data_IF_559727157034
#
_entry.id   IF_559727157034
#
_cell.length_a   1.000
_cell.length_b   1.000
_cell.length_c   1.000
_cell.angle_alpha   90.00
_cell.angle_beta   90.00
_cell.angle_gamma   90.00
#
_symmetry.space_group_name_H-M   'P 1'
#
loop_
_entity.id
_entity.type
_entity.pdbx_description
1 polymer ?
#
# COMPACT_ATOMS: atom_id res chain seq x y z
N UNK A 1 18.23 13.72 -6.59
CA UNK A 1 18.76 12.02 -5.78
C UNK A 1 19.37 11.08 -6.52
N UNK A 2 20.00 10.24 -5.65
CA UNK A 2 20.16 8.80 -6.86
C UNK A 2 18.81 8.02 -6.42
N UNK A 3 18.45 7.76 -7.66
CA UNK A 3 17.49 5.96 -7.26
C UNK A 3 17.43 5.12 -6.36
N UNK A 4 18.93 5.19 -6.08
CA UNK A 4 19.08 3.97 -4.74
C UNK A 4 19.08 4.21 -3.44
N UNK A 5 19.03 6.00 -3.08
CA UNK A 5 18.91 6.44 -2.31
C UNK A 5 17.75 7.06 -1.79
N UNK A 6 16.80 7.12 -2.87
CA UNK A 6 15.64 7.07 -2.82
C UNK A 6 14.51 6.41 -2.32
N UNK A 7 15.18 4.49 -2.83
CA UNK A 7 14.26 3.81 -2.17
C UNK A 7 14.69 3.11 -1.02
N UNK A 8 16.42 3.27 -0.89
CA UNK A 8 16.23 3.54 1.01
C UNK A 8 15.74 4.51 1.76
N UNK A 9 15.56 6.18 1.66
CA UNK A 9 15.01 6.78 2.29
C UNK A 9 13.34 6.54 2.39
N UNK A 10 12.70 5.91 1.34
CA UNK A 10 11.27 5.51 1.16
C UNK A 10 11.08 4.27 1.87
N UNK A 11 12.06 3.51 2.37
CA UNK A 11 11.98 2.02 3.02
C UNK A 11 11.40 1.55 1.82
N UNK A 12 11.51 1.36 0.29
CA UNK A 12 11.37 0.09 -0.42
C UNK A 12 12.21 -0.19 -1.31
N UNK A 13 11.61 -0.83 -2.08
CA UNK A 13 12.86 -2.13 -3.18
C UNK A 13 12.81 -0.89 -4.33
N UNK A 14 14.42 -0.87 -4.87
CA UNK A 14 13.96 0.41 -5.86
C UNK A 14 14.01 -0.23 -7.18
N UNK A 15 13.06 -1.08 -7.54
CA UNK A 15 12.57 -1.31 -8.49
C UNK A 15 11.31 -0.63 -8.43
N UNK A 16 10.33 -0.72 -6.93
CA UNK A 16 9.00 0.14 -7.07
C UNK A 16 9.42 1.73 -7.05
N UNK A 17 10.81 2.34 -7.02
CA UNK A 17 11.35 3.58 -7.47
C UNK A 17 10.61 3.48 -8.79
N UNK A 18 11.31 2.61 -9.70
CA UNK A 18 11.28 2.75 -11.09
C UNK A 18 9.77 2.81 -11.69
N UNK A 19 8.82 1.97 -10.96
CA UNK A 19 7.60 2.29 -11.46
C UNK A 19 6.85 3.11 -10.67
N UNK A 20 7.15 3.89 -10.10
CA UNK A 20 6.40 4.99 -8.86
C UNK A 20 6.55 6.53 -10.01
N UNK A 21 7.85 6.49 -10.16
CA UNK A 21 8.53 7.16 -11.36
C UNK A 21 8.04 6.94 -12.44
N UNK A 22 7.58 6.00 -13.01
CA UNK A 22 6.72 5.68 -14.77
C UNK A 22 5.61 6.18 -14.34
N UNK A 23 4.79 6.02 -13.02
CA UNK A 23 3.66 5.98 -12.62
C UNK A 23 3.15 8.34 -12.54
N UNK A 24 4.64 8.84 -12.87
CA UNK A 24 4.38 10.27 -11.70
C UNK A 24 4.90 10.76 -10.80
N UNK A 25 5.21 9.56 -9.97
CA UNK A 25 6.06 10.36 -8.40
C UNK A 25 7.00 11.36 -9.00
N UNK A 26 7.08 12.49 -8.26
CA UNK A 26 7.95 13.29 -8.48
C UNK A 26 9.74 12.71 -7.67
N UNK A 27 10.66 12.76 -8.48
CA UNK A 27 11.60 12.35 -7.65
C UNK A 27 12.81 13.56 -7.19
N UNK A 28 12.53 14.42 -6.82
CA UNK A 28 13.08 15.78 -6.76
C UNK A 28 13.58 16.33 -5.46
N UNK A 29 11.86 16.02 -4.46
CA UNK A 29 12.61 16.42 -3.24
C UNK A 29 11.40 14.93 -2.64
N UNK A 30 12.44 14.61 -1.46
CA UNK A 30 11.51 13.51 -0.63
C UNK A 30 10.28 13.91 0.12
N UNK A 31 9.87 14.94 0.56
CA UNK A 31 8.63 15.24 0.96
C UNK A 31 7.73 15.08 0.04
N UNK A 32 7.71 15.52 -1.37
CA UNK A 32 6.86 15.53 -2.44
C UNK A 32 6.86 14.07 -2.71
N UNK A 33 7.50 13.44 -2.95
CA UNK A 33 7.38 11.76 -3.05
C UNK A 33 7.05 11.10 -1.80
N UNK A 34 7.15 11.39 -1.09
CA UNK A 34 6.12 10.82 0.52
C UNK A 34 5.11 11.45 0.28
N UNK A 35 4.42 12.76 -0.05
CA UNK A 35 3.00 12.96 0.01
C UNK A 35 2.29 12.39 -1.59
N UNK A 36 3.08 11.81 -2.27
CA UNK A 36 2.64 11.52 -3.62
C UNK A 36 2.22 10.07 -3.18
N UNK A 37 3.28 9.14 -2.48
CA UNK A 37 3.03 7.83 -2.62
C UNK A 37 1.64 7.74 -1.48
N UNK A 38 1.35 8.58 -0.48
CA UNK A 38 0.47 8.54 0.57
C UNK A 38 -0.71 8.76 -0.37
N UNK A 39 -0.91 9.74 -1.28
CA UNK A 39 -2.27 10.01 -1.94
C UNK A 39 -2.08 8.87 -3.07
N UNK A 40 -1.41 8.43 -3.37
CA UNK A 40 -1.45 6.92 -4.63
C UNK A 40 -1.50 5.68 -3.81
N UNK A 41 -1.35 5.47 -2.65
CA UNK A 41 -1.51 4.31 -2.26
C UNK A 41 -2.91 3.19 -2.10
N UNK A 42 -2.98 2.72 -2.80
CA UNK A 42 -3.78 1.64 -3.49
C UNK A 42 -4.16 1.05 -2.01
N UNK A 43 -5.53 1.33 -1.27
CA UNK A 43 -5.85 0.99 -0.05
C UNK A 43 -6.12 -0.38 0.29
N UNK A 44 -6.87 -0.80 -1.18
CA UNK A 44 -7.52 -2.56 -1.47
C UNK A 44 -5.74 -3.29 -1.76
N UNK A 45 -4.65 -2.67 -1.46
CA UNK A 45 -3.14 -3.63 -1.41
C UNK A 45 -2.36 -3.62 -0.33
N UNK A 46 -3.03 -2.99 0.64
CA UNK A 46 -2.18 -2.70 1.83
C UNK A 46 -2.40 -3.90 2.22
N UNK A 47 -1.44 -4.03 3.44
CA UNK A 47 -1.29 -5.07 4.93
C UNK A 47 -2.43 -4.95 5.65
N UNK A 48 -3.05 -3.87 5.93
CA UNK A 48 -4.36 -3.82 6.96
C UNK A 48 -5.54 -4.28 5.96
N UNK A 49 -5.51 -3.61 4.52
CA UNK A 49 -7.27 -3.94 3.76
C UNK A 49 -7.17 -5.55 4.34
N UNK A 50 -6.09 -6.65 3.79
CA UNK A 50 -6.08 -7.92 3.48
C UNK A 50 -6.40 -8.78 5.25
N UNK A 51 -5.98 -7.59 5.91
CA UNK A 51 -6.27 -8.62 7.77
C UNK A 51 -7.97 -8.20 7.72
N UNK A 52 -8.05 -6.87 7.09
CA UNK A 52 -10.08 -6.39 7.34
C UNK A 52 -10.57 -7.48 6.91
N UNK A 53 -10.11 -7.54 5.28
CA UNK A 53 -10.97 -8.26 4.92
C UNK A 53 -11.21 -10.11 5.60
N UNK A 54 -9.96 -10.48 5.57
CA UNK A 54 -10.25 -11.97 6.64
C UNK A 54 -11.23 -12.23 7.64
N UNK A 55 -10.79 -11.04 8.50
CA UNK A 55 -12.01 -10.87 9.61
C UNK A 55 -13.01 -10.46 9.06
N UNK A 56 -13.23 -10.02 8.21
CA UNK A 56 -14.75 -9.80 7.66
C UNK A 56 -15.49 -10.88 7.31
N UNK A 57 -14.76 -11.81 6.86
CA UNK A 57 -15.25 -12.81 5.74
C UNK A 57 -15.51 -14.05 7.39
N UNK A 58 -14.39 -14.33 8.06
CA UNK A 58 -15.27 -14.90 9.41
C UNK A 58 -16.26 -14.71 10.18
N UNK A 59 -16.43 -13.70 10.32
CA UNK A 59 -17.87 -12.64 10.44
C UNK A 59 -18.87 -13.14 9.86
N UNK A 60 -18.65 -12.68 8.48
CA UNK A 60 -19.74 -12.98 7.57
C UNK A 60 -20.12 -14.67 8.08
N UNK A 61 -18.68 -15.49 8.12
CA UNK A 61 -19.49 -16.82 8.07
C UNK A 61 -19.86 -17.80 9.29
N UNK A 62 -19.58 -16.68 10.59
CA UNK A 62 -20.08 -16.84 11.99
C UNK A 62 -21.62 -16.63 11.93
N UNK A 63 -21.83 -15.08 11.26
CA UNK A 63 -23.30 -15.49 10.97
C UNK A 63 -24.15 -16.20 10.66
N UNK A 64 -23.95 -16.74 9.08
CA UNK A 64 -24.60 -17.62 8.28
C UNK A 64 -24.60 -18.73 9.05
N UNK A 65 -23.43 -19.39 10.00
CA UNK A 65 -23.54 -20.63 10.79
C UNK A 65 -24.69 -20.59 11.82
N UNK A 66 -24.79 -19.37 12.17
CA UNK A 66 -26.08 -19.16 13.34
C UNK A 66 -27.69 -18.95 13.17
N UNK A 67 -27.64 -18.39 11.78
CA UNK A 67 -28.84 -18.46 11.54
C UNK A 67 -29.46 -19.90 10.46
N UNK A 68 -28.51 -20.97 10.50
CA UNK A 68 -28.95 -22.32 10.72
C UNK A 68 -28.61 -23.09 11.40
N UNK A 69 -28.55 -22.63 12.59
CA UNK A 69 -28.90 -23.53 14.27
C UNK A 69 -30.09 -23.14 14.76
#
# INVERSE_FOLDING_TARGET
>A
MNKTELAKTLGILRQAVYKFLWQGMPADDLQVAIDWREKNLNIFRTKEYRIGLAVARERLEAERGCKIS
#
